data_IF_511408554924
#
_entry.id   IF_511408554924
#
_cell.length_a   1.000
_cell.length_b   1.000
_cell.length_c   1.000
_cell.angle_alpha   90.00
_cell.angle_beta   90.00
_cell.angle_gamma   90.00
#
_symmetry.space_group_name_H-M   'P 1'
#
loop_
_entity.id
_entity.type
_entity.pdbx_description
1 polymer ?
#
# COMPACT_ATOMS: atom_id res chain seq x y z
N UNK A 1 6.72 20.78 -21.80
CA UNK A 1 7.01 19.70 -21.38
C UNK A 1 7.15 19.75 -19.89
N UNK A 2 5.58 19.54 -19.05
CA UNK A 2 5.88 19.50 -17.32
C UNK A 2 6.20 18.40 -17.28
N UNK A 3 7.20 18.69 -16.59
CA UNK A 3 7.50 17.03 -15.29
C UNK A 3 6.68 17.58 -14.04
N UNK A 4 5.61 17.18 -13.93
CA UNK A 4 5.13 17.69 -12.51
C UNK A 4 5.85 16.45 -11.46
N UNK A 5 6.75 16.73 -11.04
CA UNK A 5 7.76 16.15 -9.75
C UNK A 5 6.61 16.11 -8.41
N UNK A 6 5.55 15.27 -8.18
CA UNK A 6 4.86 14.93 -7.32
C UNK A 6 6.35 14.57 -6.31
N UNK A 7 6.49 15.41 -5.44
CA UNK A 7 7.88 14.84 -4.15
C UNK A 7 6.35 14.45 -3.56
N UNK A 8 7.49 13.23 -3.38
CA UNK A 8 6.90 12.19 -2.19
C UNK A 8 6.66 12.36 -1.36
N UNK A 9 5.38 12.99 -0.86
CA UNK A 9 4.58 13.84 -0.25
C UNK A 9 5.57 12.81 1.36
N UNK A 10 6.35 14.04 1.93
CA UNK A 10 6.80 12.96 3.01
C UNK A 10 5.57 13.05 4.39
N UNK A 11 4.68 14.03 4.30
CA UNK A 11 3.73 13.85 5.25
C UNK A 11 2.85 13.10 5.63
N UNK A 12 2.33 12.05 4.46
CA UNK A 12 1.78 10.45 4.18
C UNK A 12 2.73 10.15 5.68
N UNK A 13 4.01 9.86 5.00
CA UNK A 13 4.72 9.25 6.38
C UNK A 13 4.81 9.99 7.41
N UNK A 14 4.68 11.13 7.77
CA UNK A 14 4.68 11.12 9.09
C UNK A 14 2.96 10.99 9.70
N UNK A 15 1.68 10.94 8.94
CA UNK A 15 0.57 10.71 9.04
C UNK A 15 0.26 9.38 10.00
N UNK A 16 1.00 7.98 9.03
CA UNK A 16 0.47 7.10 9.40
C UNK A 16 2.39 6.66 10.30
N UNK A 17 1.70 6.01 11.35
CA UNK A 17 3.23 5.38 12.16
C UNK A 17 3.63 3.90 11.31
N UNK A 18 4.75 3.82 11.40
CA UNK A 18 5.77 2.53 10.85
C UNK A 18 5.07 1.82 11.76
N UNK A 19 5.36 2.05 13.08
CA UNK A 19 5.36 1.06 13.94
C UNK A 19 4.24 0.21 14.31
N UNK A 20 3.10 0.86 13.87
CA UNK A 20 1.45 0.43 13.83
C UNK A 20 1.55 -0.88 12.86
N UNK A 21 2.68 -0.95 11.90
CA UNK A 21 2.45 -2.43 11.23
C UNK A 21 2.78 -3.51 11.43
N UNK A 22 2.36 -4.40 12.35
CA UNK A 22 2.36 -5.40 13.14
C UNK A 22 2.48 -6.81 12.19
N UNK A 23 3.59 -7.68 12.86
CA UNK A 23 3.58 -8.83 12.22
C UNK A 23 2.28 -9.38 12.36
N UNK A 24 1.86 -10.85 11.82
CA UNK A 24 0.56 -11.72 11.91
C UNK A 24 -0.97 -10.53 11.75
N UNK A 25 -1.01 -9.52 11.24
CA UNK A 25 -1.61 -8.48 11.16
C UNK A 25 -1.67 -7.96 9.52
N UNK A 26 -3.42 -7.64 9.12
CA UNK A 26 -3.65 -7.38 7.67
C UNK A 26 -3.93 -5.57 7.88
N UNK A 27 -3.05 -4.60 6.99
CA UNK A 27 -3.77 -3.54 7.57
C UNK A 27 -4.36 -2.92 5.79
N UNK A 28 -5.47 -2.60 6.27
CA UNK A 28 -5.94 -2.29 4.64
C UNK A 28 -5.92 -0.83 4.46
N UNK A 29 -5.48 0.10 3.27
CA UNK A 29 -5.20 1.11 3.28
C UNK A 29 -6.32 1.50 2.08
N UNK A 30 -7.62 2.42 2.28
CA UNK A 30 -8.21 2.65 1.12
C UNK A 30 -8.32 3.82 0.90
N UNK A 31 -8.95 3.64 -0.52
CA UNK A 31 -9.59 5.54 -0.84
C UNK A 31 -8.95 5.50 -2.43
N UNK A 32 -9.54 6.22 -3.19
CA UNK A 32 -9.43 6.33 -4.58
C UNK A 32 -7.88 7.06 -4.95
N UNK A 33 -7.72 8.11 -4.14
CA UNK A 33 -6.79 8.59 -4.73
C UNK A 33 -5.38 7.87 -4.68
N UNK A 34 -4.11 8.69 -5.90
CA UNK A 34 -3.18 8.06 -6.08
C UNK A 34 -2.62 8.08 -4.60
N UNK A 35 -2.43 8.80 -3.59
CA UNK A 35 -1.77 8.43 -2.30
C UNK A 35 -2.21 7.42 -1.44
N UNK A 36 -2.88 6.02 -2.11
CA UNK A 36 -3.20 5.11 -1.45
C UNK A 36 -2.18 4.22 -1.92
N UNK A 37 -1.94 3.83 -3.24
CA UNK A 37 -0.77 3.37 -3.88
C UNK A 37 0.60 3.64 -3.45
N UNK A 38 0.72 5.05 -3.78
CA UNK A 38 1.99 5.57 -3.57
C UNK A 38 2.18 5.26 -1.75
N UNK A 39 1.91 5.45 -0.90
CA UNK A 39 2.04 5.07 0.53
C UNK A 39 2.40 3.61 0.40
N UNK A 40 1.83 2.77 -0.12
CA UNK A 40 2.20 0.76 -0.38
C UNK A 40 3.56 1.58 -0.63
N UNK A 41 4.17 1.95 -2.09
CA UNK A 41 5.10 1.58 -2.30
C UNK A 41 6.45 1.95 -1.85
N UNK A 42 6.01 3.65 -0.88
CA UNK A 42 6.84 3.99 0.14
C UNK A 42 7.27 2.94 1.50
N UNK A 43 6.17 2.34 1.74
CA UNK A 43 6.41 1.58 3.01
C UNK A 43 7.45 -0.03 2.39
N UNK A 44 7.19 -0.49 0.95
CA UNK A 44 8.14 -0.98 -0.07
C UNK A 44 9.66 -0.94 0.01
N UNK A 45 9.51 0.85 -0.06
CA UNK A 45 10.95 1.54 -0.20
C UNK A 45 11.74 1.54 0.99
N UNK A 46 10.77 1.59 2.03
CA UNK A 46 11.26 1.84 3.40
C UNK A 46 12.18 0.57 3.92
N UNK A 47 11.17 -0.72 3.73
CA UNK A 47 11.22 -1.90 4.07
C UNK A 47 12.88 -2.56 3.21
N UNK A 48 12.85 -2.46 1.83
CA UNK A 48 13.84 -2.42 0.71
C UNK A 48 15.38 -1.89 1.46
N UNK A 49 15.41 -0.42 1.75
CA UNK A 49 16.20 0.05 1.74
C UNK A 49 17.02 -0.44 3.64
N UNK A 50 16.35 -1.04 4.88
CA UNK A 50 16.78 -1.52 5.66
C UNK A 50 17.04 -2.85 5.34
N UNK A 51 17.17 -3.35 4.20
CA UNK A 51 17.70 -5.04 3.55
C UNK A 51 17.08 -5.96 3.58
N UNK A 52 15.35 -5.67 3.85
CA UNK A 52 14.58 -6.66 3.56
C UNK A 52 14.16 -7.06 2.16
N UNK A 53 13.67 -7.92 2.16
CA UNK A 53 12.30 -8.71 1.17
C UNK A 53 11.37 -8.45 1.21
N UNK A 54 10.66 -8.20 -0.06
CA UNK A 54 9.20 -7.35 -0.15
C UNK A 54 8.76 -8.65 -1.02
N UNK A 55 7.28 -9.12 -0.84
CA UNK A 55 6.07 -9.91 -1.49
C UNK A 55 5.57 -8.79 -2.10
N UNK A 56 5.24 -8.47 -3.50
CA UNK A 56 3.98 -7.45 -3.92
C UNK A 56 3.33 -8.15 -5.10
N UNK A 57 2.20 -8.10 -4.91
CA UNK A 57 0.98 -8.87 -5.16
C UNK A 57 0.26 -7.83 -5.96
N UNK A 58 0.32 -7.33 -7.65
CA UNK A 58 -0.62 -6.85 -8.17
C UNK A 58 -1.66 -6.92 -8.92
N UNK A 59 -2.34 -6.55 -8.56
CA UNK A 59 -4.55 -7.17 -8.67
C UNK A 59 -4.57 -6.29 -10.00
N UNK A 60 -4.37 -5.21 -10.42
CA UNK A 60 -4.48 -4.05 -10.94
C UNK A 60 -3.97 -3.01 -11.78
N UNK A 61 -2.94 -3.97 -11.65
CA UNK A 61 -1.85 -3.53 -12.81
C UNK A 61 -1.22 -2.38 -12.60
N UNK A 62 -1.07 -1.87 -11.62
CA UNK A 62 -0.49 -0.42 -11.12
C UNK A 62 0.31 -0.38 -10.37
N UNK A 63 1.06 -1.28 -10.55
CA UNK A 63 2.80 -1.66 -9.99
C UNK A 63 3.80 -0.38 -10.65
N UNK A 64 4.01 0.39 -10.16
CA UNK A 64 4.74 1.45 -10.46
C UNK A 64 6.38 1.32 -9.64
N UNK A 65 7.50 1.20 -10.30
CA UNK A 65 8.64 1.03 -10.13
C UNK A 65 9.55 2.04 -9.71
N UNK A 66 8.89 3.11 -10.73
CA UNK A 66 9.19 4.72 -10.37
C UNK A 66 8.97 5.45 -9.25
N UNK A 67 7.95 5.18 -8.86
CA UNK A 67 7.24 5.87 -7.44
C UNK A 67 8.28 4.84 -6.21
N UNK A 68 8.64 4.03 -6.03
CA UNK A 68 9.80 3.29 -5.29
C UNK A 68 10.76 3.75 -5.60
N UNK A 69 11.31 4.08 -6.72
CA UNK A 69 12.76 4.67 -7.20
C UNK A 69 12.71 5.98 -6.50
N UNK A 70 11.53 7.15 -7.17
CA UNK A 70 11.60 8.53 -5.98
C UNK A 70 11.69 8.13 -4.59
N UNK A 71 10.89 6.89 -4.30
CA UNK A 71 11.09 7.19 -2.34
C UNK A 71 12.03 6.78 -1.74
N UNK A 72 12.73 5.90 -2.43
CA UNK A 72 14.41 5.46 -2.14
C UNK A 72 15.34 6.82 -2.41
N UNK A 73 15.25 7.08 -3.85
CA UNK A 73 15.90 8.17 -3.65
C UNK A 73 15.93 9.23 -2.88
N UNK A 74 14.69 9.70 -2.06
CA UNK A 74 14.50 10.85 -1.57
C UNK A 74 14.79 10.42 -0.01
N UNK A 75 15.30 9.28 0.21
CA UNK A 75 15.70 8.62 1.55
C UNK A 75 16.94 8.71 1.24
N UNK A 76 17.49 9.06 0.60
CA UNK A 76 19.55 8.69 0.02
C UNK A 76 19.75 7.83 -0.21
N UNK A 77 19.15 6.51 -0.77
CA UNK A 77 19.58 5.22 -0.96
C UNK A 77 19.54 4.80 -2.42
N UNK A 78 20.26 4.14 -3.06
CA UNK A 78 20.52 3.43 -4.45
C UNK A 78 18.97 2.73 -4.42
N UNK A 79 18.60 3.10 -5.77
CA UNK A 79 17.52 2.38 -6.00
C UNK A 79 17.64 1.25 -6.13
N UNK A 80 18.73 0.99 -7.28
CA UNK A 80 18.78 -0.50 -7.90
C UNK A 80 19.29 -1.57 -6.76
N UNK A 81 19.80 -0.98 -5.69
CA UNK A 81 19.75 -2.55 -4.54
C UNK A 81 18.09 -2.69 -3.80
N UNK A 82 17.54 -1.43 -3.48
CA UNK A 82 16.30 -1.69 -3.17
C UNK A 82 15.10 -2.09 -3.87
N UNK A 83 15.40 -2.10 -5.22
CA UNK A 83 14.03 -3.01 -6.12
C UNK A 83 14.38 -3.81 -6.38
N UNK A 84 15.94 -4.91 -6.63
CA UNK A 84 16.30 -5.78 -6.66
C UNK A 84 15.74 -7.08 -5.46
N UNK A 85 15.15 -6.23 -4.52
CA UNK A 85 14.81 -7.10 -3.18
C UNK A 85 13.08 -6.83 -3.39
N UNK A 86 12.42 -7.29 -4.10
CA UNK A 86 10.73 -6.61 -4.61
C UNK A 86 10.71 -7.82 -5.37
N UNK A 87 9.83 -8.29 -4.96
CA UNK A 87 9.30 -9.61 -5.61
C UNK A 87 8.00 -9.27 -6.23
N UNK A 88 7.83 -9.55 -7.38
CA UNK A 88 6.65 -8.67 -7.80
C UNK A 88 5.80 -10.41 -8.53
N UNK A 89 4.52 -10.68 -8.27
CA UNK A 89 3.40 -11.36 -8.96
C UNK A 89 2.21 -10.32 -9.47
N UNK A 90 2.14 -10.86 -10.90
CA UNK A 90 0.99 -9.47 -11.29
C UNK A 90 0.15 -10.66 -11.68
N UNK A 91 -1.54 -10.16 -11.17
CA UNK A 91 -2.58 -10.82 -11.68
C UNK A 91 -3.51 -10.36 -13.09
N UNK A 92 -4.02 -11.02 -13.72
CA UNK A 92 -4.80 -10.33 -14.70
C UNK A 92 -6.23 -11.19 -14.76
N UNK A 93 -6.22 -12.03 -13.98
CA UNK A 93 -7.92 -12.88 -13.95
C UNK A 93 -7.58 -12.91 -12.83
N UNK A 94 -8.77 -13.40 -11.89
CA UNK A 94 -9.35 -14.13 -10.68
C UNK A 94 -8.72 -15.59 -10.51
N UNK A 95 -8.03 -16.52 -11.24
CA UNK A 95 -7.60 -17.52 -11.31
C UNK A 95 -5.95 -17.43 -10.88
N UNK A 96 -5.87 -16.45 -11.87
CA UNK A 96 -3.94 -16.16 -11.61
C UNK A 96 -4.07 -15.46 -9.95
N UNK A 97 -4.80 -14.98 -9.60
CA UNK A 97 -4.85 -14.50 -8.41
C UNK A 97 -4.74 -15.49 -6.92
N UNK A 98 -5.67 -16.48 -7.68
CA UNK A 98 -6.02 -17.56 -6.78
C UNK A 98 -4.98 -18.12 -6.68
N UNK A 99 -3.95 -18.27 -7.60
CA UNK A 99 -3.16 -19.17 -7.95
C UNK A 99 -1.71 -18.42 -7.15
N UNK A 100 -1.72 -17.38 -7.57
CA UNK A 100 -0.24 -16.41 -6.74
C UNK A 100 -0.59 -16.99 -5.37
N UNK A 101 -1.70 -16.68 -4.80
CA UNK A 101 -1.98 -16.45 -2.85
C UNK A 101 -2.04 -17.55 -2.59
N UNK A 102 -2.22 -18.74 -3.24
CA UNK A 102 -2.12 -20.51 -2.67
C UNK A 102 -0.75 -20.49 -2.68
N UNK A 103 0.16 -19.99 -3.75
CA UNK A 103 2.04 -20.03 -3.80
C UNK A 103 2.45 -18.94 -2.64
N UNK A 104 1.96 -18.02 -2.10
CA UNK A 104 2.32 -17.02 -0.96
C UNK A 104 3.22 -18.30 -0.06
N UNK A 105 2.88 -18.80 0.48
CA UNK A 105 3.30 -20.21 1.21
C UNK A 105 5.06 -20.31 1.28
N UNK A 106 4.91 -20.63 -0.16
CA UNK A 106 6.20 -21.14 -0.52
C UNK A 106 7.06 -19.59 -0.83
N UNK A 107 6.67 -18.72 -1.28
CA UNK A 107 7.23 -17.18 -1.64
C UNK A 107 7.78 -16.90 -0.48
N UNK A 108 7.09 -16.76 1.14
CA UNK A 108 7.37 -16.47 2.27
C UNK A 108 8.68 -17.47 2.59
N UNK A 109 8.79 -18.79 2.64
CA UNK A 109 9.25 -19.38 3.18
C UNK A 109 10.66 -19.37 2.20
N UNK A 110 10.75 -18.94 0.76
CA UNK A 110 11.80 -18.63 0.04
C UNK A 110 12.42 -17.48 0.73
N UNK A 111 12.11 -16.53 0.65
CA UNK A 111 12.42 -15.02 0.76
C UNK A 111 12.38 -14.39 1.85
N UNK A 112 11.58 -14.73 3.11
CA UNK A 112 11.42 -14.51 4.13
C UNK A 112 11.50 -13.06 4.34
N UNK A 113 10.57 -12.40 3.42
CA UNK A 113 10.04 -10.79 3.31
C UNK A 113 9.34 -10.29 5.03
N UNK A 114 10.12 -9.28 4.98
CA UNK A 114 9.42 -8.17 6.22
C UNK A 114 7.73 -8.03 5.80
N UNK A 115 7.77 -7.72 4.16
CA UNK A 115 6.53 -6.99 3.78
C UNK A 115 5.84 -8.18 2.99
N UNK A 116 4.60 -8.16 3.30
CA UNK A 116 3.56 -8.41 1.83
C UNK A 116 2.75 -7.82 1.42
N UNK A 117 3.18 -7.13 0.33
CA UNK A 117 2.42 -5.63 -0.44
C UNK A 117 0.92 -6.18 -0.98
N UNK A 118 0.08 -6.10 -1.13
CA UNK A 118 -1.19 -6.44 -2.19
C UNK A 118 -1.82 -5.23 -2.80
N UNK A 119 -1.56 -5.05 -4.13
CA UNK A 119 -2.26 -4.10 -5.06
C UNK A 119 -4.00 -4.48 -4.96
N UNK A 120 -4.39 -3.67 -4.60
CA UNK A 120 -6.28 -3.86 -4.97
C UNK A 120 -6.48 -5.10 -5.38
N UNK A 121 -6.44 -6.22 -4.36
CA UNK A 121 -6.75 -8.04 -4.15
C UNK A 121 -8.35 -7.93 -5.06
N UNK A 122 -9.57 -7.07 -4.88
CA UNK A 122 -10.54 -7.37 -4.63
C UNK A 122 -11.35 -6.66 -6.14
N UNK A 123 -9.70 -5.96 -6.99
CA UNK A 123 -10.17 -5.46 -8.29
C UNK A 123 -10.75 -6.01 -9.49
N UNK A 124 -10.27 -7.70 -9.61
CA UNK A 124 -10.24 -8.82 -10.22
C UNK A 124 -11.09 -9.79 -10.57
N UNK A 125 -12.26 -9.11 -9.09
CA UNK A 125 -13.59 -10.48 -8.51
C UNK A 125 -14.79 -9.78 -9.13
N UNK A 126 -15.21 -9.61 -10.55
CA UNK A 126 -16.72 -8.95 -10.98
C UNK A 126 -17.62 -10.32 -11.41
N UNK A 127 -17.39 -11.21 -10.90
CA UNK A 127 -18.49 -12.05 -11.28
C UNK A 127 -18.58 -13.24 -10.07
N UNK A 128 -20.21 -14.07 -10.30
CA UNK A 128 -20.76 -14.23 -9.05
C UNK A 128 -20.30 -15.59 -8.93
N UNK A 129 -19.16 -16.26 -9.49
CA UNK A 129 -17.82 -17.22 -9.32
C UNK A 129 -17.07 -16.61 -8.72
N UNK A 130 -16.41 -15.51 -8.94
CA UNK A 130 -15.34 -14.96 -8.51
C UNK A 130 -15.81 -14.26 -6.88
N UNK A 131 -17.03 -14.25 -6.72
CA UNK A 131 -17.33 -13.90 -4.98
C UNK A 131 -16.97 -15.16 -4.30
N UNK A 132 -17.13 -16.36 -4.64
CA UNK A 132 -16.88 -17.27 -3.90
C UNK A 132 -15.50 -17.93 -4.09
N UNK A 133 -14.55 -17.53 -4.97
CA UNK A 133 -13.35 -17.95 -5.12
C UNK A 133 -12.50 -16.85 -4.26
N UNK A 134 -12.76 -15.27 -3.89
CA UNK A 134 -12.59 -14.38 -3.22
C UNK A 134 -12.52 -14.54 -1.63
N UNK A 135 -13.38 -15.22 -1.23
CA UNK A 135 -13.61 -15.90 0.18
C UNK A 135 -12.60 -16.48 0.78
N UNK A 136 -12.36 -17.27 -0.63
CA UNK A 136 -11.22 -18.72 -0.28
C UNK A 136 -9.65 -17.67 -0.44
N UNK A 137 -9.30 -16.96 -1.07
CA UNK A 137 -8.42 -16.00 -1.38
C UNK A 137 -7.99 -15.07 0.13
N UNK A 138 -8.85 -14.78 -0.07
CA UNK A 138 -9.08 -13.42 2.20
C UNK A 138 -8.60 -14.40 2.78
N UNK A 139 -9.41 -16.05 3.06
CA UNK A 139 -8.78 -16.72 4.54
C UNK A 139 -7.76 -17.56 3.95
N UNK A 140 -6.66 -17.90 2.50
CA UNK A 140 -5.89 -18.11 2.31
C UNK A 140 -4.74 -16.99 2.85
N UNK A 141 -4.84 -15.76 2.36
CA UNK A 141 -4.23 -14.38 3.03
C UNK A 141 -3.75 -14.41 4.29
N UNK A 142 -4.67 -14.38 4.79
CA UNK A 142 -5.14 -14.34 6.42
C UNK A 142 -4.46 -15.77 6.68
N UNK A 143 -4.45 -16.80 6.86
CA UNK A 143 -3.54 -17.99 7.15
C UNK A 143 -1.93 -18.19 6.87
N UNK A 144 -1.39 -17.54 5.60
CA UNK A 144 -0.41 -17.16 5.30
C UNK A 144 0.18 -15.99 5.93
N UNK A 145 -0.70 -14.46 6.98
CA UNK A 145 0.14 -13.74 7.10
C UNK A 145 0.13 -14.08 8.59
N UNK A 146 -0.84 -14.85 9.11
CA UNK A 146 -0.72 -15.24 11.20
C UNK A 146 0.42 -16.08 10.78
N UNK A 147 0.15 -17.43 10.20
CA UNK A 147 0.80 -18.64 10.39
C UNK A 147 2.85 -18.50 10.21
N UNK A 148 3.28 -17.53 9.11
CA UNK A 148 4.27 -17.03 8.65
C UNK A 148 4.99 -15.54 9.31
N UNK A 149 3.94 -15.03 10.30
CA UNK A 149 4.50 -14.02 11.21
C UNK A 149 4.52 -12.61 10.36
N UNK A 150 4.00 -12.45 8.92
CA UNK A 150 4.53 -11.63 7.98
C UNK A 150 3.52 -10.27 8.67
N UNK A 151 4.22 -8.71 8.39
CA UNK A 151 3.15 -7.77 8.11
C UNK A 151 2.96 -7.59 6.72
N UNK A 152 1.29 -7.65 6.77
CA UNK A 152 0.60 -7.82 5.43
C UNK A 152 -0.36 -6.14 5.23
N UNK A 153 0.26 -5.59 4.37
CA UNK A 153 -0.49 -3.96 3.80
C UNK A 153 -1.12 -4.23 2.05
N UNK A 154 -2.37 -4.41 2.54
CA UNK A 154 -3.42 -4.26 1.22
C UNK A 154 -4.09 -3.09 1.12
N UNK A 155 -3.68 -2.61 -0.42
CA UNK A 155 -4.88 -1.51 -1.07
C UNK A 155 -5.87 -1.65 -1.35
N UNK A 156 -7.30 -1.05 -1.20
CA UNK A 156 -8.32 -1.02 -1.49
C UNK A 156 -9.18 0.31 -2.66
N UNK A 157 -10.13 0.30 -3.08
CA UNK A 157 -10.48 1.27 -3.23
C UNK A 157 -11.47 2.25 -2.61
N UNK A 158 -12.12 1.26 -1.25
CA UNK A 158 -13.08 0.95 -0.28
C UNK A 158 -14.69 1.39 -0.83
N UNK A 159 -15.65 1.72 -0.05
CA UNK A 159 -16.66 1.91 -0.87
C UNK A 159 -17.75 0.80 -0.70
N UNK A 160 -18.51 1.19 -1.30
CA UNK A 160 -19.89 0.15 -1.22
C UNK A 160 -19.69 -1.22 -2.23
N UNK A 161 -18.58 -0.94 -3.10
CA UNK A 161 -17.90 -2.56 -3.64
C UNK A 161 -17.82 -3.74 -2.86
N UNK A 162 -18.59 -4.86 -2.95
CA UNK A 162 -18.35 -5.91 -1.66
C UNK A 162 -17.43 -6.54 -2.07
N UNK A 163 -16.57 -6.90 -2.65
CA UNK A 163 -14.90 -7.15 -2.58
C UNK A 163 -14.53 -6.12 -1.49
N UNK A 164 -13.70 -4.71 -1.32
CA UNK A 164 -13.54 -3.77 -0.86
C UNK A 164 -13.89 -4.41 1.00
N UNK A 165 -15.15 -3.62 0.92
CA UNK A 165 -15.99 -4.45 1.90
C UNK A 165 -15.61 -5.83 3.03
N UNK A 166 -15.27 -7.09 2.01
CA UNK A 166 -14.96 -8.32 2.30
C UNK A 166 -13.38 -7.72 2.72
N UNK A 167 -12.55 -7.08 1.86
CA UNK A 167 -11.11 -7.05 2.02
C UNK A 167 -11.39 -6.32 3.78
N UNK A 168 -12.05 -5.11 4.22
CA UNK A 168 -12.29 -4.41 5.32
C UNK A 168 -12.79 -4.96 6.27
N UNK A 169 -13.23 -5.84 6.08
CA UNK A 169 -14.13 -7.06 6.98
C UNK A 169 -13.15 -8.00 7.72
N UNK A 170 -11.70 -7.81 7.07
CA UNK A 170 -10.69 -8.95 7.06
C UNK A 170 -9.68 -8.55 7.57
N UNK A 171 -9.28 -6.92 8.07
CA UNK A 171 -8.45 -6.16 8.74
C UNK A 171 -8.47 -6.46 9.79
N UNK A 172 -6.93 -5.84 10.19
CA UNK A 172 -6.64 -5.89 11.53
C UNK A 172 -6.14 -4.43 12.32
N UNK A 173 -6.22 -3.18 10.87
CA UNK A 173 -6.22 -2.40 10.91
C UNK A 173 -6.64 -1.43 9.75
N UNK A 174 -7.50 -0.36 9.93
CA UNK A 174 -7.87 0.43 8.73
C UNK A 174 -7.94 1.90 8.36
N UNK A 175 -6.36 1.97 7.59
CA UNK A 175 -6.08 3.34 7.17
C UNK A 175 -6.73 4.23 6.07
N UNK A 176 -7.58 5.42 6.20
CA UNK A 176 -8.10 5.75 4.72
C UNK A 176 -7.44 7.09 4.43
N UNK A 177 -7.48 7.21 3.14
CA UNK A 177 -6.89 8.46 2.56
C UNK A 177 -7.64 8.40 1.66
N UNK A 178 -8.15 10.53 1.81
CA UNK A 178 -9.43 10.86 1.26
C UNK A 178 -8.30 12.28 0.63
N UNK A 179 -8.77 12.72 -0.67
CA UNK A 179 -7.84 13.72 -1.06
C UNK A 179 -9.06 14.47 -1.94
N UNK A 180 -9.15 16.09 -1.45
CA UNK A 180 -10.07 16.86 -1.67
C UNK A 180 -9.47 18.21 -2.38
N UNK A 181 -8.82 18.52 -2.97
CA UNK A 181 -8.99 19.77 -3.82
C UNK A 181 -7.11 19.42 -3.08
N UNK A 182 -7.08 20.35 -2.23
CA UNK A 182 -5.96 20.66 -1.87
C UNK A 182 -5.19 20.23 -0.69
N UNK A 183 -6.72 19.58 -0.17
CA UNK A 183 -6.77 18.77 1.25
C UNK A 183 -6.48 17.08 1.09
N UNK A 184 -5.81 16.71 1.93
CA UNK A 184 -5.57 14.91 2.48
C UNK A 184 -5.91 14.93 3.71
N UNK A 185 -6.76 13.74 4.17
CA UNK A 185 -7.23 13.27 5.21
C UNK A 185 -6.96 12.10 5.09
N UNK A 186 -6.01 11.56 6.39
CA UNK A 186 -5.93 10.25 6.52
C UNK A 186 -6.13 9.94 8.16
N UNK A 187 -7.15 8.99 8.27
CA UNK A 187 -8.01 8.30 9.37
C UNK A 187 -7.40 6.92 9.61
N UNK A 188 -6.77 6.78 10.97
CA UNK A 188 -6.06 5.68 11.51
C UNK A 188 -6.60 5.26 12.35
N UNK A 189 -7.51 4.29 12.29
CA UNK A 189 -8.26 4.04 13.77
C UNK A 189 -9.35 5.70 13.88
N UNK A 190 -9.39 6.00 15.20
CA UNK A 190 -9.60 7.09 15.71
C UNK A 190 -9.07 8.14 15.48
N UNK A 191 -7.77 8.41 15.12
CA UNK A 191 -6.92 9.39 14.55
C UNK A 191 -7.49 10.05 13.60
N UNK A 192 -7.60 11.35 13.12
CA UNK A 192 -7.60 11.87 12.27
C UNK A 192 -6.26 13.22 11.66
N UNK A 193 -5.82 12.74 11.19
CA UNK A 193 -4.81 13.69 10.52
C UNK A 193 -5.29 14.84 8.81
N UNK A 194 -5.23 16.08 9.18
CA UNK A 194 -5.38 16.71 7.95
C UNK A 194 -4.16 17.60 7.53
N UNK A 195 -3.88 17.20 6.31
CA UNK A 195 -3.10 17.92 5.33
C UNK A 195 -3.51 19.08 4.55
N UNK A 196 -3.06 20.24 4.15
CA UNK A 196 -3.17 21.20 3.17
C UNK A 196 -1.93 20.51 2.42
N UNK A 197 -1.88 20.42 0.93
CA UNK A 197 -1.35 20.37 -0.09
C UNK A 197 -1.55 21.46 -0.65
N UNK A 198 0.45 22.05 -0.05
CA UNK A 198 0.42 23.85 -0.88
C UNK A 198 1.34 22.82 -2.14
N UNK A 199 0.89 23.42 -3.58
CA UNK A 199 1.36 23.88 -4.49
C UNK A 199 3.09 24.08 -4.40
N UNK A 200 4.22 23.58 -5.08
CA UNK A 200 5.37 24.21 -5.53
C UNK A 200 5.42 25.40 -5.48
N UNK A 201 6.21 26.14 -4.76
CA UNK A 201 6.38 27.78 -4.88
C UNK A 201 5.23 28.58 -4.09
N UNK A 202 4.25 27.55 -3.50
CA UNK A 202 3.75 28.71 -2.94
C UNK A 202 3.42 28.48 -1.19
N UNK A 203 3.58 29.69 -0.64
CA UNK A 203 3.82 29.52 0.93
C UNK A 203 2.68 29.70 1.51
N UNK A 204 2.13 29.12 2.62
CA UNK A 204 1.03 29.50 3.45
C UNK A 204 0.95 31.26 3.83
N UNK A 205 -0.39 31.51 4.06
CA UNK A 205 0.25 32.99 4.66
C UNK A 205 0.77 32.72 5.72
N UNK A 206 -0.03 32.01 6.56
CA UNK A 206 0.11 31.69 8.08
C UNK A 206 1.80 31.36 8.60
N UNK A 207 2.00 30.74 7.39
CA UNK A 207 3.76 30.28 7.40
C UNK A 207 4.75 31.25 7.17
N UNK A 208 4.12 32.21 6.64
CA UNK A 208 4.77 34.01 6.74
C UNK A 208 4.93 34.88 7.78
N UNK A 209 3.67 34.67 8.44
CA UNK A 209 3.62 35.47 9.41
C UNK A 209 4.14 34.68 10.53
N UNK A 210 4.78 33.71 11.15
CA UNK A 210 5.41 32.78 11.81
C UNK A 210 6.42 32.76 11.81
N UNK A 211 6.95 33.63 10.84
CA UNK A 211 8.38 33.33 10.42
C UNK A 211 9.53 34.79 10.52
N UNK A 212 8.50 36.60 11.31
CA UNK A 212 8.58 36.89 11.61
C UNK A 212 9.08 37.57 12.96
#
# INVERSE_FOLDING_TARGET
>A
MYTSSRKTNPLISGCIDPSGFKPSCITVIEGTSALVPDTLFSLCARSAVTGHDIILVDGANSFNPYAISRAVKFMGFEPKSALSRIHVARAFTEYQMDAIISGLREAVNRWDPQLLAVLYLSNLFSTQDGKRLFGSILKSLKEVTQSLNTITVVTSFGGMWWGDQLVAGNADRMIRIEEKKDLVKVQDGDNLFEHVNVPPGQTRFNDYIAGG
#
